data_IF_799412342891
#
_entry.id   IF_799412342891
#
_cell.length_a   1.000
_cell.length_b   1.000
_cell.length_c   1.000
_cell.angle_alpha   90.00
_cell.angle_beta   90.00
_cell.angle_gamma   90.00
#
_symmetry.space_group_name_H-M   'P 1'
#
loop_
_entity.id
_entity.type
_entity.pdbx_description
1 polymer ?
#
# COMPACT_ATOMS: atom_id res chain seq x y z
N UNK A 1 54.31 12.61 54.81
CA UNK A 1 53.76 14.20 55.10
C UNK A 1 53.47 14.29 54.04
N UNK A 2 52.75 14.61 53.63
CA UNK A 2 51.52 15.71 53.42
C UNK A 2 51.96 16.90 52.25
N UNK A 3 51.46 17.48 51.72
CA UNK A 3 49.89 17.73 50.67
C UNK A 3 50.38 19.16 50.23
N UNK A 4 49.51 18.82 49.12
CA UNK A 4 49.39 20.49 48.13
C UNK A 4 48.37 19.70 47.06
N UNK A 5 46.85 19.81 46.85
CA UNK A 5 46.33 20.81 46.36
C UNK A 5 45.88 20.98 44.69
N UNK A 6 44.78 21.18 44.33
CA UNK A 6 43.83 21.20 44.75
C UNK A 6 42.13 21.37 43.64
N UNK A 7 41.48 20.17 43.55
CA UNK A 7 39.89 21.02 42.63
C UNK A 7 40.00 20.67 41.40
N UNK A 8 39.18 20.08 40.49
CA UNK A 8 37.95 20.15 40.19
C UNK A 8 37.17 19.15 39.50
N UNK A 9 35.84 19.17 39.84
CA UNK A 9 34.50 18.21 39.49
C UNK A 9 34.48 18.87 38.34
N UNK A 10 34.45 17.80 37.28
CA UNK A 10 32.88 18.08 35.87
C UNK A 10 32.42 16.50 36.22
N UNK A 11 31.30 16.14 36.58
CA UNK A 11 30.64 14.92 36.17
C UNK A 11 30.34 15.00 34.57
N UNK A 12 30.74 14.22 33.61
CA UNK A 12 29.77 13.84 32.27
C UNK A 12 29.67 12.13 32.55
N UNK A 13 28.48 11.84 32.64
CA UNK A 13 28.30 10.44 32.36
C UNK A 13 28.03 10.62 30.97
N UNK A 14 28.60 10.17 29.99
CA UNK A 14 28.69 10.12 28.52
C UNK A 14 27.04 9.61 28.40
N UNK A 15 26.28 10.23 28.26
CA UNK A 15 25.29 9.70 27.34
C UNK A 15 26.12 8.82 25.84
N UNK A 16 25.80 7.60 26.26
CA UNK A 16 26.34 6.48 25.08
C UNK A 16 24.84 6.85 24.37
N UNK A 17 24.79 7.47 23.48
CA UNK A 17 23.32 7.31 22.53
C UNK A 17 24.12 5.98 21.89
N UNK A 18 23.54 4.49 22.30
CA UNK A 18 23.68 3.65 21.48
C UNK A 18 22.21 4.06 20.28
N UNK A 19 23.48 4.74 18.81
CA UNK A 19 21.93 4.39 18.19
C UNK A 19 21.72 2.80 17.71
N UNK A 20 20.37 2.48 18.20
CA UNK A 20 19.76 1.33 18.13
C UNK A 20 19.19 1.86 16.75
N UNK A 21 20.01 1.42 14.99
CA UNK A 21 18.94 1.21 14.62
C UNK A 21 18.51 0.39 14.67
N UNK A 22 17.27 0.63 14.95
CA UNK A 22 16.15 -0.89 14.99
C UNK A 22 15.75 -1.33 13.74
N UNK A 23 15.93 -2.48 13.71
CA UNK A 23 15.62 -3.19 12.26
C UNK A 23 14.07 -3.79 12.30
N UNK A 24 13.43 -3.00 12.04
CA UNK A 24 12.17 -3.54 11.61
C UNK A 24 11.90 -5.17 11.13
N UNK A 25 11.02 -5.97 11.15
CA UNK A 25 11.10 -6.97 11.13
C UNK A 25 9.81 -7.61 10.81
N UNK A 26 8.85 -7.04 10.01
CA UNK A 26 7.70 -7.43 9.57
C UNK A 26 7.26 -6.62 8.56
N UNK A 27 6.86 -7.86 7.38
CA UNK A 27 6.82 -7.39 5.86
C UNK A 27 5.10 -6.74 6.20
N UNK A 28 5.03 -6.02 4.68
CA UNK A 28 4.35 -4.68 4.62
C UNK A 28 2.93 -5.42 3.44
N UNK A 29 1.58 -5.23 4.50
CA UNK A 29 0.33 -5.98 3.81
C UNK A 29 -0.87 -5.22 3.58
N UNK A 30 -1.13 -5.01 2.26
CA UNK A 30 -2.03 -4.21 1.62
C UNK A 30 -3.16 -5.31 1.90
N UNK A 31 -4.33 -4.85 2.81
CA UNK A 31 -5.72 -5.42 2.84
C UNK A 31 -6.73 -4.38 2.45
N UNK A 32 -7.37 -5.14 2.20
CA UNK A 32 -8.96 -4.70 1.50
C UNK A 32 -10.58 -4.05 2.37
N UNK A 33 -10.87 -3.48 2.04
CA UNK A 33 -11.72 -2.59 3.38
C UNK A 33 -12.88 -3.34 3.67
N UNK A 34 -13.02 -4.28 2.89
CA UNK A 34 -14.70 -4.57 3.80
C UNK A 34 -15.00 -6.29 3.38
N UNK A 35 -14.18 -6.99 3.29
CA UNK A 35 -13.88 -8.33 2.96
C UNK A 35 -12.51 -9.20 3.46
N UNK A 36 -12.41 -10.33 3.83
CA UNK A 36 -11.37 -11.54 3.57
C UNK A 36 -11.80 -11.94 2.11
N UNK A 37 -11.40 -10.90 0.88
CA UNK A 37 -11.16 -11.67 -0.23
C UNK A 37 -9.60 -12.48 -0.70
N UNK A 38 -9.86 -13.49 -0.13
CA UNK A 38 -8.26 -14.41 -0.65
C UNK A 38 -7.47 -14.17 -1.75
N UNK A 39 -8.79 -13.75 -3.03
CA UNK A 39 -7.83 -13.76 -4.30
C UNK A 39 -7.00 -12.49 -4.22
N UNK A 40 -7.67 -11.39 -4.17
CA UNK A 40 -7.38 -10.16 -3.74
C UNK A 40 -6.06 -10.04 -3.07
N UNK A 41 -5.38 -10.75 -1.15
CA UNK A 41 -4.71 -10.83 -1.22
C UNK A 41 -3.27 -11.56 -1.72
N UNK A 42 -3.84 -12.73 -2.32
CA UNK A 42 -2.94 -13.55 -3.18
C UNK A 42 -2.51 -12.54 -4.26
N UNK A 43 -3.56 -11.92 -4.89
CA UNK A 43 -2.80 -10.52 -6.15
C UNK A 43 -2.07 -9.61 -5.52
N UNK A 44 -2.15 -9.15 -4.71
CA UNK A 44 -1.66 -8.18 -3.65
C UNK A 44 0.18 -8.73 -3.58
N UNK A 45 0.26 -9.97 -2.94
CA UNK A 45 1.55 -10.40 -2.72
C UNK A 45 2.14 -10.83 -3.83
N UNK A 46 1.66 -11.43 -4.84
CA UNK A 46 2.23 -11.66 -5.96
C UNK A 46 3.12 -10.04 -6.92
N UNK A 47 1.70 -8.97 -6.84
CA UNK A 47 2.45 -7.51 -6.78
C UNK A 47 3.86 -6.99 -6.03
N UNK A 48 4.01 -7.30 -4.80
CA UNK A 48 4.41 -6.42 -4.50
C UNK A 48 5.78 -7.72 -4.59
N UNK A 49 5.66 -9.00 -4.82
CA UNK A 49 7.07 -9.87 -5.02
C UNK A 49 7.27 -9.40 -6.50
N UNK A 50 6.73 -8.92 -7.62
CA UNK A 50 7.06 -8.79 -8.85
C UNK A 50 7.61 -7.32 -8.65
N UNK A 51 7.21 -6.40 -7.85
CA UNK A 51 7.76 -5.16 -7.65
C UNK A 51 9.03 -4.77 -6.97
N UNK A 52 9.45 -5.55 -5.89
CA UNK A 52 10.56 -5.78 -5.01
C UNK A 52 11.07 -7.44 -4.76
N UNK A 53 11.77 -7.65 -5.95
CA UNK A 53 11.93 -9.00 -5.88
C UNK A 53 13.01 -9.23 -4.51
N UNK A 54 13.09 -10.57 -4.04
CA UNK A 54 13.63 -10.73 -2.78
C UNK A 54 15.29 -10.81 -3.46
N UNK A 55 16.00 -10.96 -4.35
CA UNK A 55 17.57 -10.71 -4.62
C UNK A 55 18.24 -9.52 -5.01
N UNK A 56 16.53 -8.05 -4.92
CA UNK A 56 17.40 -7.11 -4.64
C UNK A 56 16.66 -6.31 -3.43
N UNK A 57 15.96 -6.79 -2.79
CA UNK A 57 15.20 -5.60 -1.72
C UNK A 57 16.34 -6.68 -0.47
N UNK A 58 16.65 -5.55 0.76
CA UNK A 58 16.71 -6.22 1.80
C UNK A 58 14.92 -6.12 2.80
N UNK A 59 14.82 -7.33 3.57
CA UNK A 59 13.51 -7.35 4.22
C UNK A 59 14.23 -7.22 5.52
N UNK A 60 12.54 -6.87 6.02
CA UNK A 60 11.26 -6.55 5.64
C UNK A 60 11.33 -5.06 4.73
N UNK A 61 10.34 -5.23 4.02
CA UNK A 61 10.09 -4.52 2.82
C UNK A 61 9.59 -3.63 3.67
N UNK A 62 9.91 -2.31 3.69
CA UNK A 62 9.14 -0.68 3.91
C UNK A 62 8.61 -0.06 2.31
N UNK A 63 7.33 -0.85 2.55
CA UNK A 63 6.23 -0.21 1.52
C UNK A 63 5.95 1.46 2.16
N UNK A 64 6.17 2.39 1.32
CA UNK A 64 5.51 3.59 1.13
C UNK A 64 4.11 4.00 0.71
N UNK A 65 3.78 5.38 1.68
CA UNK A 65 2.15 5.63 0.61
C UNK A 65 2.23 5.99 -0.45
N UNK A 66 3.59 6.28 -1.42
CA UNK A 66 3.95 6.50 -2.27
C UNK A 66 3.49 5.19 -3.50
N UNK A 67 4.01 3.92 -2.84
CA UNK A 67 3.70 2.80 -3.40
C UNK A 67 2.83 2.45 -3.53
N UNK A 68 1.64 2.40 -3.16
CA UNK A 68 0.07 2.02 -3.45
C UNK A 68 -0.38 2.51 -4.82
N UNK A 69 0.13 3.22 -5.38
CA UNK A 69 -0.75 3.46 -6.57
C UNK A 69 -0.32 2.61 -7.72
N UNK A 70 0.81 1.99 -7.50
CA UNK A 70 1.26 1.25 -8.33
C UNK A 70 1.34 -0.20 -8.08
N UNK A 71 1.06 -0.30 -6.47
CA UNK A 71 0.61 -1.63 -6.54
C UNK A 71 -0.90 -1.85 -6.53
N UNK A 72 -1.93 -0.86 -6.55
CA UNK A 72 -3.47 -0.96 -6.76
C UNK A 72 -3.47 -1.04 -8.33
N UNK A 73 -2.10 -0.58 -9.23
CA UNK A 73 -2.77 -0.76 -10.95
C UNK A 73 -2.25 -2.43 -10.97
N UNK A 74 -0.83 -2.68 -10.50
CA UNK A 74 -0.87 -3.68 -10.71
C UNK A 74 -1.95 -4.87 -9.95
N UNK A 75 -2.59 -4.57 -8.97
CA UNK A 75 -3.92 -5.75 -8.54
C UNK A 75 -4.88 -5.54 -9.54
N UNK A 76 -5.34 -4.25 -9.97
CA UNK A 76 -6.58 -4.13 -11.11
C UNK A 76 -6.21 -4.85 -12.33
N UNK A 77 -4.68 -4.46 -12.78
CA UNK A 77 -4.37 -5.34 -14.14
C UNK A 77 -4.50 -6.86 -14.07
N UNK A 78 -4.16 -7.32 -12.81
CA UNK A 78 -4.48 -9.57 -12.35
C UNK A 78 -6.10 -9.10 -12.66
N UNK A 79 -6.76 -8.34 -12.29
CA UNK A 79 -7.74 -8.97 -12.23
C UNK A 79 -8.85 -8.29 -13.52
N UNK A 80 -7.17 -7.69 -15.06
CA UNK A 80 -8.04 -7.12 -15.87
C UNK A 80 -9.10 -6.55 -15.85
N UNK A 81 -9.38 -5.24 -14.79
CA UNK A 81 -9.81 -4.32 -14.52
C UNK A 81 -9.00 -3.25 -15.17
N UNK A 82 -8.23 -3.08 -15.34
CA UNK A 82 -7.00 -2.30 -16.09
C UNK A 82 -5.96 -3.18 -16.66
N UNK A 83 -5.95 -1.93 -18.21
CA UNK A 83 -4.53 -2.37 -18.96
C UNK A 83 -3.01 -1.67 -18.40
N UNK A 84 -2.05 -2.89 -19.11
CA UNK A 84 -1.01 -2.00 -19.33
C UNK A 84 -0.98 -0.01 -19.52
N UNK A 85 -1.56 0.19 -20.02
CA UNK A 85 -1.49 1.93 -20.24
C UNK A 85 -2.97 2.26 -19.27
N UNK A 86 -3.26 1.91 -18.60
CA UNK A 86 -4.66 2.21 -18.15
C UNK A 86 -5.97 2.29 -18.66
N UNK A 87 -6.21 1.53 -19.59
CA UNK A 87 -7.51 1.52 -19.64
C UNK A 87 -8.23 0.68 -18.70
N UNK A 88 -9.73 1.10 -18.09
CA UNK A 88 -10.36 0.78 -17.91
C UNK A 88 -11.41 -0.40 -18.22
N UNK A 89 -11.78 -1.56 -17.83
CA UNK A 89 -12.49 -2.16 -18.56
C UNK A 89 -13.91 -2.85 -16.93
N UNK A 90 -15.10 -2.01 -17.26
CA UNK A 90 -16.28 -1.96 -16.45
C UNK A 90 -16.68 -3.58 -16.78
N UNK A 91 -16.76 -4.20 -17.49
CA UNK A 91 -17.02 -5.36 -17.34
C UNK A 91 -16.51 -6.46 -16.25
N UNK A 92 -14.87 -5.99 -16.38
CA UNK A 92 -14.64 -6.81 -15.47
C UNK A 92 -14.76 -6.22 -13.94
N UNK A 93 -14.74 -5.23 -14.06
CA UNK A 93 -14.91 -4.21 -12.63
C UNK A 93 -16.09 -4.72 -12.05
N UNK A 94 -17.17 -5.12 -12.56
CA UNK A 94 -18.54 -5.20 -12.02
C UNK A 94 -18.69 -6.66 -11.46
N UNK A 95 -18.09 -7.65 -12.48
CA UNK A 95 -18.00 -9.40 -12.43
C UNK A 95 -16.69 -9.32 -11.17
N UNK A 96 -16.00 -8.50 -10.95
CA UNK A 96 -14.95 -8.45 -10.06
C UNK A 96 -16.13 -7.88 -8.10
N UNK A 97 -16.99 -6.82 -8.41
CA UNK A 97 -17.82 -6.86 -7.29
C UNK A 97 -18.69 -7.75 -7.28
N UNK A 98 -19.17 -8.24 -7.76
CA UNK A 98 -20.37 -9.37 -8.02
C UNK A 98 -19.57 -10.79 -7.27
N UNK A 99 -18.00 -10.97 -7.63
CA UNK A 99 -17.64 -11.98 -6.66
C UNK A 99 -16.88 -11.95 -5.43
N UNK A 100 -16.92 -10.35 -4.86
CA UNK A 100 -16.64 -9.90 -3.71
C UNK A 100 -17.87 -10.04 -2.79
N UNK A 101 -18.93 -9.10 -3.47
CA UNK A 101 -20.60 -9.15 -2.42
C UNK A 101 -21.37 -10.27 -2.99
N UNK A 102 -20.71 -11.54 -3.53
CA UNK A 102 -21.61 -12.95 -4.00
C UNK A 102 -22.70 -12.91 -2.78
N UNK A 103 -22.40 -12.86 -1.37
CA UNK A 103 -23.46 -13.29 -0.24
C UNK A 103 -23.79 -11.97 0.76
N UNK A 104 -23.94 -10.84 0.10
CA UNK A 104 -24.21 -9.50 0.49
C UNK A 104 -25.42 -8.81 0.12
N UNK A 105 -26.22 -9.05 0.02
CA UNK A 105 -27.87 -9.17 -0.79
C UNK A 105 -27.93 -7.33 -0.40
N UNK A 106 -26.92 -6.79 0.21
CA UNK A 106 -27.37 -4.98 0.69
C UNK A 106 -26.56 -4.00 -0.48
N UNK A 107 -25.76 -4.97 -1.41
CA UNK A 107 -25.18 -4.40 -2.24
C UNK A 107 -25.77 -4.21 -3.77
N UNK A 108 -26.07 -3.23 -4.46
CA UNK A 108 -26.34 -3.17 -5.50
C UNK A 108 -25.20 -3.08 -6.00
N UNK A 109 -25.12 -3.35 -7.49
CA UNK A 109 -24.26 -3.32 -8.35
C UNK A 109 -24.32 -2.01 -8.91
N UNK A 110 -24.36 -0.32 -8.06
CA UNK A 110 -25.12 0.47 -9.05
C UNK A 110 -23.34 1.13 -10.21
N UNK A 111 -24.21 1.71 -10.54
CA UNK A 111 -23.25 2.58 -12.14
C UNK A 111 -22.08 3.20 -11.62
N UNK A 112 -21.68 3.08 -10.30
CA UNK A 112 -20.35 3.84 -9.26
C UNK A 112 -19.16 3.65 -10.60
N UNK A 113 -19.40 2.35 -10.94
CA UNK A 113 -18.27 1.82 -12.07
C UNK A 113 -18.01 3.04 -13.41
N UNK A 114 -19.17 3.09 -13.87
CA UNK A 114 -19.44 4.01 -15.36
C UNK A 114 -19.04 5.64 -14.66
N UNK A 115 -19.82 5.95 -14.04
CA UNK A 115 -19.23 7.52 -13.50
C UNK A 115 -17.93 7.55 -12.89
N UNK A 116 -16.80 6.66 -12.08
CA UNK A 116 -15.75 6.91 -11.66
C UNK A 116 -14.74 6.46 -12.76
N UNK A 117 -15.15 5.67 -13.81
CA UNK A 117 -14.15 5.63 -15.12
C UNK A 117 -14.41 6.76 -16.09
N UNK A 118 -15.58 7.41 -16.04
CA UNK A 118 -15.65 8.91 -16.49
C UNK A 118 -15.05 9.65 -16.30
N UNK A 119 -14.66 10.32 -15.37
CA UNK A 119 -14.36 10.99 -14.42
C UNK A 119 -12.99 10.48 -14.28
N UNK A 120 -12.22 9.67 -14.30
CA UNK A 120 -10.88 9.37 -14.72
C UNK A 120 -10.50 9.40 -15.71
N UNK A 121 -10.91 9.50 -17.16
CA UNK A 121 -10.68 9.50 -18.45
C UNK A 121 -10.92 10.88 -18.47
N UNK A 122 -11.67 11.63 -18.08
CA UNK A 122 -11.60 13.30 -18.12
C UNK A 122 -10.52 13.91 -17.18
N UNK A 123 -9.74 13.49 -16.53
CA UNK A 123 -8.47 13.89 -15.86
C UNK A 123 -7.26 13.91 -16.80
N UNK A 124 -6.15 14.61 -17.02
CA UNK A 124 -5.85 14.68 -17.96
C UNK A 124 -4.17 13.68 -17.38
N UNK A 125 -4.25 12.26 -17.45
CA UNK A 125 -3.51 11.61 -16.29
C UNK A 125 -2.73 10.34 -17.57
N UNK A 126 -2.34 10.95 -18.84
CA UNK A 126 -2.58 10.06 -19.62
C UNK A 126 -1.36 9.19 -19.80
N UNK A 127 -0.80 9.40 -18.68
CA UNK A 127 0.99 8.79 -18.99
C UNK A 127 0.63 8.02 -17.44
N UNK A 128 0.40 8.46 -16.37
CA UNK A 128 0.03 7.84 -14.73
C UNK A 128 -1.00 6.95 -14.63
N UNK A 129 -0.45 5.80 -15.34
CA UNK A 129 -1.31 4.73 -14.72
C UNK A 129 -1.57 4.41 -13.51
N UNK A 130 -0.22 4.55 -12.35
CA UNK A 130 -0.50 3.91 -11.10
C UNK A 130 -1.26 4.92 -10.46
N UNK A 131 -1.49 6.83 -10.77
CA UNK A 131 -2.50 7.63 -10.18
C UNK A 131 -3.86 7.46 -10.49
N UNK A 132 -4.02 6.73 -12.38
CA UNK A 132 -5.02 6.57 -12.87
C UNK A 132 -5.64 5.13 -11.77
N UNK A 133 -5.30 4.65 -11.52
CA UNK A 133 -5.86 2.97 -10.84
C UNK A 133 -5.74 3.91 -9.15
N UNK A 134 -5.33 4.56 -8.75
CA UNK A 134 -5.38 4.88 -7.44
C UNK A 134 -7.11 5.93 -7.39
N UNK A 135 -6.96 6.44 -8.54
CA UNK A 135 -8.25 7.88 -8.27
C UNK A 135 -9.28 6.73 -8.57
N UNK A 136 -9.62 5.60 -9.57
CA UNK A 136 -10.40 4.70 -9.39
C UNK A 136 -10.57 3.95 -8.63
N UNK A 137 -9.72 3.68 -7.91
CA UNK A 137 -10.01 2.91 -6.72
C UNK A 137 -10.48 3.72 -5.54
N UNK A 138 -10.12 4.95 -5.44
CA UNK A 138 -11.00 5.65 -4.36
C UNK A 138 -12.31 6.14 -4.40
N UNK A 139 -12.40 6.04 -5.88
CA UNK A 139 -13.86 7.05 -6.80
C UNK A 139 -14.90 5.31 -6.48
N UNK A 140 -14.61 3.92 -6.53
CA UNK A 140 -15.25 3.09 -6.24
C UNK A 140 -14.96 2.58 -5.32
N UNK A 141 -14.51 2.69 -4.46
CA UNK A 141 -13.68 1.71 -3.10
C UNK A 141 -14.11 0.26 -2.88
N UNK A 142 -13.65 0.31 -4.40
CA UNK A 142 -13.45 -1.36 -4.58
C UNK A 142 -12.21 -1.88 -3.19
N UNK A 143 -11.20 -1.27 -3.05
CA UNK A 143 -10.30 -1.74 -2.44
C UNK A 143 -10.14 -0.90 -1.28
N UNK A 144 -9.90 -0.93 0.13
CA UNK A 144 -8.38 -0.74 1.01
C UNK A 144 -7.77 -0.82 0.45
N UNK A 145 -6.92 0.25 1.24
CA UNK A 145 -5.80 0.28 1.45
C UNK A 145 -5.06 0.20 3.25
N UNK A 146 -5.34 -0.78 3.61
CA UNK A 146 -4.15 -0.76 5.20
C UNK A 146 -2.77 -1.02 4.94
N UNK A 147 -2.42 0.22 5.27
CA UNK A 147 -1.11 0.25 5.46
C UNK A 147 -0.49 0.18 7.04
N UNK A 148 -0.32 -0.87 7.89
CA UNK A 148 -0.03 -1.39 9.05
C UNK A 148 1.30 -0.12 9.04
N UNK A 149 0.68 0.75 10.04
CA UNK A 149 1.83 1.93 10.55
C UNK A 149 2.09 1.24 11.78
N UNK A 150 3.42 0.48 12.35
CA UNK A 150 3.53 0.50 13.66
C UNK A 150 3.70 1.75 14.09
N UNK A 151 2.59 1.15 15.35
CA UNK A 151 2.57 2.58 16.42
C UNK A 151 3.71 2.46 17.05
N UNK A 152 4.37 3.66 17.42
CA UNK A 152 5.70 3.72 18.12
C UNK A 152 5.27 3.54 19.40
#
# INVERSE_FOLDING_TARGET
MLSLSLVILVTVKGYKQKFFSETLDSEPTISILYARDKKSDKATNECITEMYPKNLYKYPLKIERNDVPCILHCVLKKFGIMTNDGFINLKNYYRRVQAIHRYDPRILISDVGDTCSQNVNAMNLDHDVCKKAKIFNDCTQLYAISLRELEE
#
